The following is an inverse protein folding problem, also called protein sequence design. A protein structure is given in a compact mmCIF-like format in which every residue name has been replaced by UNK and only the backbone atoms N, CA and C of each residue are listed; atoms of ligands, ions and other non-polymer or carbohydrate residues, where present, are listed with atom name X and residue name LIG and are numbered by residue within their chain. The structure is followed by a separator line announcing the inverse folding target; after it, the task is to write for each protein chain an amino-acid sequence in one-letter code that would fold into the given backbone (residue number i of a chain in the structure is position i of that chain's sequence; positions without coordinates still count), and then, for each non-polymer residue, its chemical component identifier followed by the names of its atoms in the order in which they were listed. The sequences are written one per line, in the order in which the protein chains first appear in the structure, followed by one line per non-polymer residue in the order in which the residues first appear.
data_IF_596751295083
#
_entry.id   IF_596751295083
#
_cell.length_a   1.000
_cell.length_b   1.000
_cell.length_c   1.000
_cell.angle_alpha   90.00
_cell.angle_beta   90.00
_cell.angle_gamma   90.00
#
_symmetry.space_group_name_H-M   'P 1'
#
loop_
_entity.id
_entity.type
_entity.pdbx_description
1 polymer ?
#
# COMPACT_ATOMS: atom_id res chain seq x y z
N UNK A 1 54.51 4.96 -8.25
CA UNK A 1 54.00 5.24 -7.02
C UNK A 1 52.28 5.68 -7.34
N UNK A 2 52.09 6.74 -8.65
CA UNK A 2 50.49 6.34 -8.99
C UNK A 2 49.66 5.41 -9.63
N UNK A 3 50.17 4.34 -9.97
CA UNK A 3 49.19 2.96 -9.83
C UNK A 3 48.58 2.38 -8.84
N UNK A 4 49.79 2.33 -7.78
CA UNK A 4 48.72 1.59 -6.97
C UNK A 4 47.77 2.51 -5.97
N UNK A 5 47.72 3.65 -5.73
CA UNK A 5 46.90 4.84 -5.48
C UNK A 5 45.59 4.95 -6.51
N UNK A 6 45.58 4.91 -8.01
CA UNK A 6 44.24 4.64 -8.85
C UNK A 6 43.76 3.12 -8.66
N UNK A 7 44.39 2.32 -8.27
CA UNK A 7 43.85 1.41 -7.69
C UNK A 7 43.13 0.94 -6.33
N UNK A 8 44.04 1.92 -5.39
CA UNK A 8 43.00 1.91 -4.07
C UNK A 8 41.64 2.95 -4.06
N UNK A 9 41.84 4.39 -5.21
CA UNK A 9 40.94 5.02 -5.12
C UNK A 9 39.92 4.41 -5.79
N UNK A 10 40.07 3.29 -6.87
CA UNK A 10 38.92 2.80 -7.75
C UNK A 10 38.48 1.56 -6.64
N UNK A 11 39.22 0.94 -6.00
CA UNK A 11 38.08 0.15 -5.15
C UNK A 11 37.40 0.94 -3.66
N UNK A 12 37.79 1.83 -3.70
CA UNK A 12 37.26 2.73 -2.70
C UNK A 12 36.13 3.13 -3.07
N UNK A 13 35.87 3.82 -4.70
CA UNK A 13 34.56 3.74 -5.07
C UNK A 13 34.24 2.92 -5.68
N UNK A 14 34.68 1.97 -6.10
CA UNK A 14 33.62 0.50 -5.64
C UNK A 14 32.45 0.33 -4.78
N UNK A 15 33.62 -0.08 -3.61
CA UNK A 15 32.71 -0.10 -2.16
C UNK A 15 32.08 0.93 -1.70
N UNK A 16 31.79 2.29 -2.31
CA UNK A 16 30.50 3.20 -1.94
C UNK A 16 29.68 2.73 -2.78
N UNK A 17 29.92 2.73 -4.09
CA UNK A 17 28.94 2.18 -4.61
C UNK A 17 27.63 1.37 -4.11
N UNK A 18 28.83 -0.03 -3.96
CA UNK A 18 28.08 -1.13 -3.71
C UNK A 18 27.55 -0.88 -1.96
N UNK A 19 27.82 -0.06 -1.30
CA UNK A 19 27.05 -0.04 -0.23
C UNK A 19 26.08 0.93 -0.10
N UNK A 20 25.93 1.89 -1.38
CA UNK A 20 25.16 2.67 -1.35
C UNK A 20 24.02 2.06 -2.16
N UNK A 21 24.06 1.24 -3.09
CA UNK A 21 23.25 0.21 -3.07
C UNK A 21 22.04 -0.75 -2.46
N UNK A 22 23.27 -1.29 -1.38
CA UNK A 22 22.68 -2.07 -0.51
C UNK A 22 22.19 -1.38 0.77
N UNK A 23 22.72 0.12 0.87
CA UNK A 23 21.94 0.62 1.79
C UNK A 23 21.38 1.66 1.38
N UNK A 24 20.55 1.57 0.22
CA UNK A 24 19.34 2.11 -0.47
C UNK A 24 17.80 1.47 0.08
N UNK A 25 16.92 1.90 0.83
CA UNK A 25 15.93 0.88 1.04
C UNK A 25 15.27 -0.05 -0.04
N UNK A 26 14.92 1.38 -1.12
CA UNK A 26 14.63 0.87 -2.15
C UNK A 26 15.23 -0.21 -3.57
N UNK A 27 15.95 0.35 -4.03
CA UNK A 27 17.39 -0.41 -4.86
C UNK A 27 17.54 -1.55 -3.94
N UNK A 28 17.56 -2.04 -2.99
CA UNK A 28 18.31 -2.97 -1.67
C UNK A 28 16.90 -4.07 -1.91
N UNK A 29 15.59 -3.80 -1.72
CA UNK A 29 14.79 -4.82 -1.96
C UNK A 29 14.14 -5.01 -2.96
N UNK A 30 14.58 -4.61 -4.07
CA UNK A 30 14.38 -4.74 -5.89
C UNK A 30 15.45 -5.82 -5.96
N UNK A 31 16.20 -6.22 -5.25
CA UNK A 31 17.70 -6.66 -5.82
C UNK A 31 17.42 -8.12 -5.17
N UNK A 32 17.28 -7.79 -3.89
CA UNK A 32 17.30 -8.98 -2.87
C UNK A 32 16.68 -9.69 -2.32
N UNK A 33 15.79 -10.79 -2.84
CA UNK A 33 14.45 -11.25 -2.35
C UNK A 33 14.45 -11.35 -1.27
N UNK A 34 15.62 -11.97 -0.17
CA UNK A 34 14.99 -12.52 1.71
C UNK A 34 14.74 -10.73 1.63
N UNK A 35 15.25 -9.66 1.46
CA UNK A 35 14.67 -8.58 2.27
C UNK A 35 13.34 -8.19 2.36
N UNK A 36 12.34 -8.42 1.03
CA UNK A 36 11.10 -8.71 1.08
C UNK A 36 10.21 -9.96 1.87
N UNK A 37 10.90 -10.68 1.80
CA UNK A 37 10.36 -12.15 2.64
C UNK A 37 10.56 -11.62 4.00
N UNK A 38 11.15 -10.94 4.32
CA UNK A 38 11.51 -10.39 5.91
C UNK A 38 10.47 -9.55 6.48
N UNK A 39 10.60 -8.42 5.53
CA UNK A 39 9.27 -7.21 5.77
C UNK A 39 7.91 -8.06 5.40
N UNK A 40 7.60 -8.90 4.57
CA UNK A 40 6.33 -9.63 4.32
C UNK A 40 6.05 -10.36 5.69
N UNK A 41 6.91 -11.34 6.58
CA UNK A 41 6.99 -12.20 7.05
C UNK A 41 7.08 -11.13 8.55
N UNK A 42 6.98 -9.84 8.27
CA UNK A 42 7.22 -9.36 9.11
C UNK A 42 5.43 -8.58 9.76
N UNK A 43 5.26 -7.73 8.36
CA UNK A 43 3.85 -7.29 8.55
C UNK A 43 3.00 -8.12 8.73
N UNK A 44 2.93 -9.29 8.05
CA UNK A 44 1.94 -10.41 8.62
C UNK A 44 2.03 -11.23 9.94
N UNK A 45 2.89 -11.37 10.32
CA UNK A 45 3.79 -11.73 11.86
C UNK A 45 2.71 -10.51 12.54
N UNK A 46 2.95 -9.12 13.00
CA UNK A 46 2.48 -8.33 13.47
C UNK A 46 0.68 -8.09 13.14
N UNK A 47 0.30 -8.45 12.16
CA UNK A 47 -1.38 -8.57 12.00
C UNK A 47 -1.61 -9.80 12.59
N UNK A 48 -1.03 -10.65 12.92
CA UNK A 48 -1.30 -12.51 13.24
C UNK A 48 -1.20 -12.01 14.67
N UNK A 49 -0.47 -11.20 15.46
CA UNK A 49 -0.35 -11.19 16.63
C UNK A 49 -1.21 -10.01 17.09
N UNK A 50 -1.44 -9.00 16.89
CA UNK A 50 -2.42 -7.77 16.96
C UNK A 50 -3.84 -8.34 16.81
N UNK A 51 -4.23 -9.11 15.49
CA UNK A 51 -5.21 -8.94 15.39
C UNK A 51 -6.00 -8.03 13.92
N UNK A 52 -5.09 -6.66 14.30
CA UNK A 52 -5.71 -5.29 13.69
C UNK A 52 -4.69 -4.76 12.50
N UNK A 53 -4.58 -4.07 11.63
CA UNK A 53 -4.12 -3.77 10.88
C UNK A 53 -3.64 -2.13 11.38
N UNK A 54 -2.36 -1.39 11.71
CA UNK A 54 -2.09 -0.62 12.01
C UNK A 54 -1.72 0.21 10.40
N UNK A 55 -2.82 1.08 10.08
CA UNK A 55 -2.51 1.91 8.32
C UNK A 55 -0.90 2.60 8.50
N UNK A 56 -0.27 3.06 9.70
CA UNK A 56 1.10 3.57 9.21
C UNK A 56 2.03 2.58 8.95
N UNK A 57 1.81 1.55 10.00
CA UNK A 57 2.75 0.42 9.51
C UNK A 57 2.56 -0.11 8.24
N UNK A 58 0.95 -0.87 7.23
CA UNK A 58 0.67 -1.02 6.41
C UNK A 58 1.26 0.35 5.13
N UNK A 59 1.27 1.34 5.58
CA UNK A 59 1.84 2.43 4.73
C UNK A 59 3.54 2.44 4.52
N UNK A 60 4.06 2.27 5.48
CA UNK A 60 5.61 1.89 5.14
C UNK A 60 5.79 0.69 4.72
N UNK A 61 4.95 -0.41 4.85
CA UNK A 61 5.31 -1.77 4.20
C UNK A 61 5.15 -1.86 2.42
N UNK A 62 3.97 -0.80 2.31
CA UNK A 62 3.48 -0.63 0.87
C UNK A 62 4.84 0.04 -0.18
N UNK A 63 5.47 1.06 0.99
CA UNK A 63 6.53 1.87 0.49
C UNK A 63 7.56 1.01 0.34
N UNK A 64 8.13 0.28 1.11
CA UNK A 64 9.33 0.17 1.07
C UNK A 64 9.56 -1.75 0.77
N UNK A 65 8.63 -2.59 0.67
CA UNK A 65 8.15 -3.90 0.20
C UNK A 65 8.73 -4.13 -1.68
N UNK A 66 8.09 -3.25 -2.13
CA UNK A 66 8.67 -3.06 -3.25
C UNK A 66 8.00 -1.85 -3.87
N UNK A 67 9.63 -1.35 -4.68
CA UNK A 67 9.60 0.45 -5.21
C UNK A 67 8.30 0.46 -6.13
N UNK A 68 7.43 1.75 -6.35
CA UNK A 68 6.24 1.52 -7.27
C UNK A 68 6.19 3.15 -7.27
N UNK A 69 4.88 3.42 -8.11
CA UNK A 69 4.90 5.27 -8.05
C UNK A 69 3.67 5.01 -7.63
N UNK A 70 3.02 6.49 -7.58
CA UNK A 70 2.01 7.11 -6.76
C UNK A 70 1.17 8.10 -7.61
N UNK A 71 0.10 8.18 -7.56
CA UNK A 71 -0.78 8.67 -8.57
C UNK A 71 -2.04 9.42 -7.78
N UNK A 72 -2.04 10.79 -7.21
CA UNK A 72 -2.82 11.03 -6.11
C UNK A 72 -3.75 12.18 -7.21
N UNK A 73 -5.07 12.55 -6.92
CA UNK A 73 -5.71 13.57 -7.17
C UNK A 73 -6.79 13.78 -5.88
N UNK A 74 -6.61 14.62 -5.10
CA UNK A 74 -7.21 14.92 -3.61
C UNK A 74 -8.55 15.37 -4.25
N UNK A 75 -9.11 16.10 -5.80
CA UNK A 75 -10.43 16.10 -5.67
C UNK A 75 -11.27 14.77 -6.20
N UNK A 76 -10.46 13.98 -6.49
CA UNK A 76 -10.74 12.38 -6.61
C UNK A 76 -10.54 12.13 -8.19
N UNK A 77 -10.31 10.89 -8.64
CA UNK A 77 -10.10 10.46 -9.90
C UNK A 77 -11.69 10.62 -10.55
N UNK A 78 -11.36 11.11 -11.28
CA UNK A 78 -12.93 11.11 -12.20
C UNK A 78 -13.09 9.36 -13.00
N UNK A 79 -14.00 8.87 -12.61
CA UNK A 79 -14.77 8.15 -13.55
C UNK A 79 -14.01 8.17 -14.78
N UNK A 80 -14.15 7.15 -15.73
CA UNK A 80 -13.66 5.71 -15.41
C UNK A 80 -12.53 5.31 -14.54
N UNK A 81 -11.02 6.46 -14.55
CA UNK A 81 -9.79 6.49 -15.21
C UNK A 81 -9.48 5.47 -13.67
N UNK A 82 -10.64 4.71 -12.35
CA UNK A 82 -9.81 4.25 -11.59
C UNK A 82 -10.11 2.75 -11.43
N UNK A 83 -11.69 2.53 -12.54
CA UNK A 83 -12.15 1.17 -12.35
C UNK A 83 -11.46 0.05 -13.14
N UNK A 84 -10.38 0.31 -13.93
CA UNK A 84 -9.49 -0.69 -14.03
C UNK A 84 -8.58 -1.65 -12.90
N UNK A 85 -8.04 -1.04 -12.20
CA UNK A 85 -7.57 -0.59 -11.37
C UNK A 85 -8.63 -1.99 -10.12
N UNK A 86 -9.32 -1.13 -10.11
CA UNK A 86 -10.53 -1.67 -8.81
C UNK A 86 -10.78 -3.27 -9.62
N UNK A 87 -11.05 -3.39 -10.66
CA UNK A 87 -11.39 -4.68 -11.33
C UNK A 87 -9.99 -5.53 -10.87
N UNK A 88 -8.65 -5.07 -11.30
CA UNK A 88 -7.55 -5.80 -11.43
C UNK A 88 -7.39 -6.40 -9.98
N UNK A 89 -8.21 -5.63 -8.99
CA UNK A 89 -8.24 -5.95 -7.11
C UNK A 89 -8.91 -6.34 -6.69
N UNK A 90 -9.89 -7.17 -7.90
CA UNK A 90 -11.11 -8.34 -7.61
C UNK A 90 -11.97 -6.79 -6.86
N UNK A 91 -12.08 -6.05 -6.69
CA UNK A 91 -13.61 -5.37 -6.00
C UNK A 91 -14.16 -5.21 -7.02
N UNK A 92 -15.69 -5.69 -6.77
CA UNK A 92 -16.81 -5.21 -7.62
C UNK A 92 -17.74 -4.42 -6.71
N UNK A 93 -18.00 -2.88 -6.99
CA UNK A 93 -18.80 -2.02 -6.95
C UNK A 93 -19.99 -2.07 -7.07
N UNK A 94 -21.10 -2.07 -5.83
CA UNK A 94 -22.60 -2.04 -6.15
C UNK A 94 -23.50 -0.43 -6.75
N UNK A 95 -24.11 -0.48 -7.65
CA UNK A 95 -23.65 1.03 -8.61
C UNK A 95 -24.07 2.01 -7.89
N UNK A 96 -23.91 3.38 -8.23
CA UNK A 96 -24.36 4.26 -8.12
C UNK A 96 -23.46 5.20 -6.82
N UNK A 97 -22.77 4.26 -5.66
CA UNK A 97 -21.93 4.86 -5.00
C UNK A 97 -20.46 4.79 -4.64
N UNK A 98 -20.01 4.91 -6.13
CA UNK A 98 -18.90 4.93 -6.22
C UNK A 98 -17.68 5.65 -5.55
N UNK A 99 -16.58 4.89 -4.61
CA UNK A 99 -15.74 5.68 -3.84
C UNK A 99 -15.04 7.10 -3.99
N UNK A 100 -15.01 8.08 -3.65
CA UNK A 100 -13.67 9.39 -3.51
C UNK A 100 -12.48 8.71 -3.91
N UNK A 101 -11.94 8.04 -4.78
CA UNK A 101 -10.39 7.03 -4.99
C UNK A 101 -9.66 8.40 -5.24
N UNK A 102 -8.64 8.64 -4.76
CA UNK A 102 -7.99 9.91 -4.26
C UNK A 102 -6.48 8.95 -4.82
N UNK A 103 -5.86 7.89 -4.14
CA UNK A 103 -4.64 7.43 -4.61
C UNK A 103 -4.79 6.32 -5.10
N UNK A 104 -3.66 5.65 -6.08
CA UNK A 104 -3.82 4.82 -6.42
C UNK A 104 -1.86 4.46 -6.47
N UNK A 105 -2.06 3.26 -6.01
CA UNK A 105 -0.17 2.89 -5.90
C UNK A 105 0.44 1.52 -6.84
N UNK A 106 0.91 1.59 -7.86
CA UNK A 106 1.29 0.21 -7.99
C UNK A 106 2.84 0.28 -8.51
N UNK A 107 3.01 -1.58 -8.44
CA UNK A 107 4.12 -1.50 -8.49
C UNK A 107 4.10 -3.06 -9.02
N UNK A 108 5.23 -4.04 -9.45
CA UNK A 108 5.38 -5.41 -9.93
C UNK A 108 4.89 -5.91 -8.84
N UNK A 109 4.70 -6.13 -7.72
CA UNK A 109 4.61 -6.86 -6.73
C UNK A 109 3.21 -5.93 -5.69
N UNK A 110 2.97 -4.98 -5.87
CA UNK A 110 2.13 -4.18 -4.90
C UNK A 110 1.34 -3.21 -5.76
N UNK A 111 -0.53 -3.77 -5.75
CA UNK A 111 -1.30 -2.72 -6.51
C UNK A 111 -2.26 -2.13 -5.18
N UNK A 112 -2.46 -1.22 -4.99
CA UNK A 112 -3.53 -0.57 -4.43
C UNK A 112 -4.24 0.68 -4.42
N UNK A 113 -5.34 0.77 -4.26
CA UNK A 113 -6.39 2.02 -4.01
C UNK A 113 -6.78 2.42 -2.98
N UNK A 114 -6.56 3.76 -2.86
CA UNK A 114 -7.14 4.53 -1.60
C UNK A 114 -8.24 5.54 -1.67
N UNK A 115 -9.15 5.51 -1.25
CA UNK A 115 -10.70 6.29 -1.10
C UNK A 115 -11.12 6.82 0.11
N UNK A 116 -11.77 8.20 -0.27
CA UNK A 116 -12.97 8.63 0.91
C UNK A 116 -13.63 8.48 0.83
N UNK A 117 -14.69 7.63 1.58
CA UNK A 117 -16.05 6.75 1.62
C UNK A 117 -17.00 7.28 3.00
N UNK A 118 -17.98 7.68 2.51
CA UNK A 118 -19.48 8.02 3.98
C UNK A 118 -19.42 6.43 4.60
N UNK A 119 -20.44 6.66 5.44
CA UNK A 119 -20.75 5.15 6.70
C UNK A 119 -21.14 4.30 5.34
N UNK A 120 -22.40 5.33 4.99
CA UNK A 120 -23.71 4.35 4.49
C UNK A 120 -22.80 3.57 2.88
N UNK A 121 -22.03 3.89 2.21
CA UNK A 121 -21.65 3.48 1.19
C UNK A 121 -20.73 2.12 1.36
N UNK A 122 -20.11 2.06 2.61
CA UNK A 122 -19.65 0.99 3.39
C UNK A 122 -20.47 -0.33 3.38
N UNK A 123 -21.84 -0.35 3.23
CA UNK A 123 -22.56 -1.51 3.32
C UNK A 123 -22.55 -2.19 1.63
N UNK A 124 -22.36 -0.96 0.73
CA UNK A 124 -22.59 -1.43 -0.72
C UNK A 124 -21.37 -1.82 -1.47
N UNK A 125 -20.16 -1.81 -0.37
CA UNK A 125 -18.74 -2.34 -0.79
C UNK A 125 -18.91 -4.05 -0.74
N UNK A 126 -18.70 -4.71 -2.25
CA UNK A 126 -18.77 -6.19 -2.10
C UNK A 126 -17.38 -6.46 -2.68
N UNK A 127 -16.74 -6.28 -1.31
CA UNK A 127 -15.41 -7.34 -1.93
C UNK A 127 -15.29 -8.74 -2.27
N UNK A 128 -15.81 -8.63 -3.76
CA UNK A 128 -15.19 -10.32 -4.15
C UNK A 128 -14.15 -10.51 -4.09
N UNK A 129 -13.45 -10.81 -2.64
CA UNK A 129 -12.26 -11.11 -2.81
C UNK A 129 -12.59 -12.78 -2.48
N UNK A 130 -12.54 -13.72 -3.65
CA UNK A 130 -13.00 -14.84 -3.95
C UNK A 130 -12.84 -16.22 -3.23
N UNK A 131 -14.22 -16.29 -2.66
CA UNK A 131 -15.14 -17.43 -1.62
C UNK A 131 -14.19 -18.44 -1.10
N UNK A 132 -13.12 -18.59 -1.54
CA UNK A 132 -11.75 -19.88 -1.09
C UNK A 132 -10.44 -19.54 -0.94
N UNK A 133 -9.93 -18.41 0.31
CA UNK A 133 -9.30 -18.07 0.62
C UNK A 133 -8.55 -19.13 1.36
N UNK A 134 -6.78 -19.38 1.02
CA UNK A 134 -6.61 -20.64 1.61
C UNK A 134 -6.24 -19.98 2.83
N UNK A 135 -5.94 -18.96 3.50
CA UNK A 135 -5.78 -18.38 4.69
C UNK A 135 -6.08 -16.97 5.23
N UNK A 136 -6.83 -17.19 5.95
CA UNK A 136 -7.51 -15.98 6.17
C UNK A 136 -6.64 -14.92 7.77
N UNK A 137 -5.97 -14.13 7.50
CA UNK A 137 -5.57 -13.88 9.08
C UNK A 137 -6.14 -12.57 10.25
N UNK A 138 -7.15 -12.01 9.07
CA UNK A 138 -8.33 -11.06 9.70
C UNK A 138 -9.76 -11.15 8.75
N UNK A 139 -10.53 -11.23 9.75
CA UNK A 139 -12.19 -11.20 8.76
C UNK A 139 -12.71 -10.37 10.00
N UNK A 140 -13.13 -9.57 9.80
CA UNK A 140 -14.37 -8.62 9.97
C UNK A 140 -14.80 -7.24 9.28
N UNK A 141 -15.64 -6.73 10.00
CA UNK A 141 -16.34 -5.54 9.07
C UNK A 141 -15.72 -4.50 8.15
N UNK A 142 -14.63 -4.03 9.16
CA UNK A 142 -13.69 -2.94 8.78
C UNK A 142 -12.36 -2.95 8.38
N UNK A 143 -11.61 -4.78 8.73
CA UNK A 143 -11.00 -5.09 8.10
C UNK A 143 -10.79 -6.34 7.46
N UNK A 144 -9.65 -6.63 6.78
CA UNK A 144 -9.69 -7.63 6.26
C UNK A 144 -8.60 -8.27 5.95
N UNK A 145 -7.76 -9.90 5.72
CA UNK A 145 -6.52 -10.14 5.44
C UNK A 145 -6.66 -11.61 4.98
N UNK A 146 -6.33 -11.54 3.82
CA UNK A 146 -6.30 -13.09 3.32
C UNK A 146 -5.44 -13.57 2.42
N UNK A 147 -4.59 -14.59 2.45
CA UNK A 147 -4.24 -14.92 1.67
C UNK A 147 -4.99 -15.95 0.35
N UNK A 148 -4.97 -15.75 -0.82
CA UNK A 148 -5.15 -16.40 -1.87
C UNK A 148 -4.08 -17.20 -3.10
N UNK A 149 -3.35 -18.00 -3.71
CA UNK A 149 -2.35 -18.69 -4.63
C UNK A 149 -0.94 -17.70 -3.93
N UNK A 150 -0.88 -16.56 -4.92
CA UNK A 150 0.21 -15.98 -4.79
C UNK A 150 0.08 -14.93 -4.26
N UNK A 151 -0.96 -14.09 -4.05
CA UNK A 151 -1.66 -12.97 -3.14
C UNK A 151 -1.70 -12.61 -2.28
N UNK A 152 -1.50 -11.87 -1.31
CA UNK A 152 -2.30 -11.31 -0.33
C UNK A 152 -2.93 -10.13 -0.25
N UNK A 153 -4.34 -10.27 0.30
CA UNK A 153 -5.43 -9.02 -0.25
C UNK A 153 -5.65 -8.40 1.04
N UNK A 154 -5.35 -6.84 0.87
CA UNK A 154 -5.67 -6.30 2.17
C UNK A 154 -6.47 -5.41 2.35
N UNK A 155 -7.58 -5.21 2.99
CA UNK A 155 -8.55 -3.99 2.96
C UNK A 155 -8.47 -3.00 4.52
N UNK A 156 -8.87 -2.22 4.74
CA UNK A 156 -9.22 -1.88 5.48
C UNK A 156 -9.83 -0.15 5.47
N UNK A 157 -10.79 0.10 6.43
CA UNK A 157 -11.78 1.48 6.51
C UNK A 157 -11.21 1.75 8.13
N UNK A 158 -10.50 2.87 7.83
CA UNK A 158 -9.90 3.92 9.03
C UNK A 158 -10.45 4.98 9.24
N UNK A 159 -11.08 5.73 10.98
CA UNK A 159 -11.55 6.91 10.46
C UNK A 159 -10.44 7.87 10.33
N UNK A 160 -10.55 8.94 9.67
CA UNK A 160 -9.51 10.10 8.52
C UNK A 160 -8.12 10.54 9.79
N UNK A 161 -8.52 10.78 10.92
CA UNK A 161 -7.71 10.64 11.89
C UNK A 161 -6.58 9.98 12.02
N UNK A 162 -6.52 8.45 11.60
CA UNK A 162 -5.56 7.29 11.69
C UNK A 162 -4.91 8.14 10.42
N UNK A 163 -6.02 8.04 9.20
CA UNK A 163 -5.05 8.12 7.24
C UNK A 163 -4.09 9.44 8.10
N UNK A 164 -4.09 10.41 8.76
CA UNK A 164 -3.02 11.60 8.84
C UNK A 164 -1.85 11.25 9.51
N UNK A 165 -1.74 9.93 10.17
CA UNK A 165 -0.50 9.57 11.28
C UNK A 165 -0.09 8.70 9.97
N UNK A 166 -0.44 7.72 8.60
CA UNK A 166 -0.12 7.42 8.04
C UNK A 166 0.46 8.16 6.28
N UNK A 167 -0.16 9.25 6.03
CA UNK A 167 -0.10 10.23 5.14
C UNK A 167 -0.11 11.41 5.86
N UNK A 168 0.00 12.71 4.74
CA UNK A 168 -0.11 13.89 5.18
C UNK A 168 -0.53 14.35 4.10
N UNK A 169 -1.52 13.89 3.23
CA UNK A 169 -1.94 13.92 1.15
C UNK A 169 -3.42 15.06 1.64
N UNK A 170 -3.92 15.05 2.86
CA UNK A 170 -5.03 16.02 2.82
C UNK A 170 -4.76 17.56 3.83
N UNK A 171 -4.60 17.83 3.83
CA UNK A 171 -4.61 19.39 4.55
C UNK A 171 -5.55 19.91 5.43
N UNK A 172 -5.91 19.63 7.12
CA UNK A 172 -6.80 19.11 7.67
C UNK A 172 -7.39 20.44 8.41
N UNK A 173 -6.52 21.82 7.90
CA UNK A 173 -6.17 23.22 8.28
C UNK A 173 -6.69 24.13 7.16
N UNK A 174 -7.21 23.39 5.83
CA UNK A 174 -7.35 23.95 4.16
C UNK A 174 -9.03 23.59 4.50
N UNK A 175 -9.95 24.60 4.52
CA UNK A 175 -11.35 24.48 4.41
C UNK A 175 -11.94 23.39 2.97
N UNK A 176 -10.92 23.62 1.70
CA UNK A 176 -11.45 22.94 0.95
C UNK A 176 -11.21 21.33 0.83
N UNK A 177 -10.05 21.10 1.85
CA UNK A 177 -9.54 19.81 2.04
C UNK A 177 -10.67 18.94 2.92
N UNK A 178 -11.00 19.89 3.98
CA UNK A 178 -12.25 19.41 5.09
C UNK A 178 -12.80 18.99 5.09
N UNK A 179 -13.78 19.40 3.74
CA UNK A 179 -15.29 19.31 3.54
C UNK A 179 -15.32 18.34 3.04
N UNK A 180 -14.00 17.88 1.90
CA UNK A 180 -13.68 16.42 1.24
C UNK A 180 -13.37 15.18 2.29
N UNK A 181 -13.11 15.29 3.47
CA UNK A 181 -12.52 14.29 4.80
C UNK A 181 -13.63 14.20 5.74
N UNK A 182 -14.59 15.10 6.29
CA UNK A 182 -14.78 15.50 7.51
C UNK A 182 -16.15 14.57 7.84
N UNK A 183 -16.12 13.71 8.51
CA UNK A 183 -17.39 12.66 8.72
C UNK A 183 -17.45 11.13 8.12
N UNK A 184 -15.77 11.35 7.50
CA UNK A 184 -16.10 9.77 6.78
C UNK A 184 -14.60 9.35 7.00
N UNK A 185 -14.47 7.82 5.92
CA UNK A 185 -13.72 7.00 6.45
C UNK A 185 -12.58 7.08 5.34
N UNK A 186 -11.33 6.72 5.96
CA UNK A 186 -10.44 6.09 4.71
C UNK A 186 -10.95 4.24 4.16
N UNK A 187 -10.78 4.47 3.35
CA UNK A 187 -10.53 2.97 2.51
C UNK A 187 -9.65 2.87 1.53
N UNK A 188 -8.85 1.21 2.03
CA UNK A 188 -7.80 0.70 1.36
C UNK A 188 -8.35 -0.39 0.73
N UNK A 189 -7.71 -0.70 -0.17
CA UNK A 189 -7.82 -2.14 -0.67
C UNK A 189 -6.53 -2.02 -1.97
N UNK A 190 -5.68 -3.52 -1.20
CA UNK A 190 -4.46 -3.78 -1.51
C UNK A 190 -4.18 -5.27 -2.30
N UNK A 191 -3.66 -4.86 -2.69
CA UNK A 191 -3.09 -6.49 -3.49
C UNK A 191 -1.78 -7.16 -3.34
N UNK A 192 -1.27 -8.03 -2.78
CA UNK A 192 0.47 -8.03 -3.14
C UNK A 192 0.72 -9.42 -3.49
N UNK A 193 1.91 -9.51 -4.47
CA UNK A 193 2.45 -10.73 -5.23
C UNK A 193 3.27 -10.82 -4.10
N UNK A 194 3.38 -12.88 -3.70
CA UNK A 194 4.58 -12.85 -2.97
C UNK A 194 5.69 -13.19 -3.97
N UNK A 195 5.37 -13.85 -4.99
CA UNK A 195 6.43 -13.96 -6.30
C UNK A 195 7.11 -13.17 -6.68
#
# INVERSE_FOLDING_TARGET
MNIMRYKFEFILITLVLILFVILQPKLSVYLFYPKRTTMLNGFTKDIKTTQKIDAKKFWQFREFYYPGYIKIDKSGFKYPKYLQQLKTLGVKMVDNTAPRVFLIYNSDKLSSVEAIVEKDQLKDLVIDLKSSSESTLIDNKTEYVAKFHDKIYVYFVKPVPEMLTANGYYDYKNPHDRVIIEGKYWLNISAININ
#
